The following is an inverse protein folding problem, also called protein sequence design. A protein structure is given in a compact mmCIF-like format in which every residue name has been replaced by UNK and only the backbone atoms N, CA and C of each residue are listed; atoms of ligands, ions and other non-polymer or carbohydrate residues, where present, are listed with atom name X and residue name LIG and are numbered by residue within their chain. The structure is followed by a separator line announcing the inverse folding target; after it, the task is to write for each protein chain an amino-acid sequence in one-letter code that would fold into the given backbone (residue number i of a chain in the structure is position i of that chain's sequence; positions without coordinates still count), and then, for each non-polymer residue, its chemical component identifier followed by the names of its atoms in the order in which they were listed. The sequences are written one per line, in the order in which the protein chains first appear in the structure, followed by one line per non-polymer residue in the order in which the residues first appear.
data_IF_159989547607
#
_entry.id   IF_159989547607
#
_cell.length_a   1.000
_cell.length_b   1.000
_cell.length_c   1.000
_cell.angle_alpha   90.00
_cell.angle_beta   90.00
_cell.angle_gamma   90.00
#
_symmetry.space_group_name_H-M   'P 1'
#
loop_
_entity.id
_entity.type
_entity.pdbx_description
1 polymer ?
#
# COMPACT_ATOMS: atom_id res chain seq x y z
N UNK A 1 -18.41 -2.48 10.72
CA UNK A 1 -17.35 -1.96 10.77
C UNK A 1 -17.21 -1.24 9.67
N UNK A 2 -16.37 -0.46 9.73
CA UNK A 2 -16.44 1.08 8.66
C UNK A 2 -15.09 0.20 8.32
N UNK A 3 -15.37 0.11 7.11
CA UNK A 3 -13.80 -0.43 5.94
C UNK A 3 -13.79 0.74 5.08
N UNK A 4 -13.41 1.61 5.44
CA UNK A 4 -12.96 2.49 4.33
C UNK A 4 -11.38 2.52 4.18
N UNK A 5 -11.17 2.50 2.49
CA UNK A 5 -9.29 2.07 1.73
C UNK A 5 -9.21 3.61 1.46
N UNK A 6 -7.81 3.47 0.67
CA UNK A 6 -7.54 4.32 0.13
C UNK A 6 -6.66 3.75 -1.09
N UNK A 7 -7.11 4.39 -2.41
CA UNK A 7 -6.28 3.77 -3.56
C UNK A 7 -5.02 5.12 -4.10
N UNK A 8 -3.74 4.52 -4.05
CA UNK A 8 -2.81 5.14 -5.12
C UNK A 8 -2.99 5.17 -6.57
N UNK A 9 -2.76 6.53 -6.88
CA UNK A 9 -3.14 6.63 -8.35
C UNK A 9 -2.09 7.30 -8.71
N UNK A 10 -1.76 6.97 -10.02
CA UNK A 10 -0.73 7.71 -10.55
C UNK A 10 -0.21 7.30 -12.72
N UNK A 11 0.22 7.87 -12.97
CA UNK A 11 0.43 7.29 -14.54
C UNK A 11 1.52 6.33 -14.31
N UNK A 12 2.00 5.84 -15.57
CA UNK A 12 3.39 4.52 -15.73
C UNK A 12 4.66 4.97 -15.46
N UNK A 13 5.31 4.43 -14.24
CA UNK A 13 6.89 4.80 -13.45
C UNK A 13 6.81 5.94 -13.24
N UNK A 14 5.99 6.72 -12.33
CA UNK A 14 5.92 7.35 -11.03
C UNK A 14 6.07 7.38 -9.85
N UNK A 15 6.55 5.62 -9.13
CA UNK A 15 7.05 5.08 -8.22
C UNK A 15 6.18 4.92 -7.43
N UNK A 16 4.80 4.26 -7.29
CA UNK A 16 3.83 4.03 -7.01
C UNK A 16 4.06 2.99 -6.46
N UNK A 17 4.45 1.75 -6.95
CA UNK A 17 4.96 0.52 -6.15
C UNK A 17 5.79 0.60 -5.21
N UNK A 18 7.06 2.05 -5.04
CA UNK A 18 7.91 2.06 -4.35
C UNK A 18 7.29 2.75 -3.15
N UNK A 19 6.42 3.52 -3.25
CA UNK A 19 5.84 4.48 -2.14
C UNK A 19 4.89 3.55 -1.61
N UNK A 20 4.26 2.42 -2.30
CA UNK A 20 3.25 1.38 -1.34
C UNK A 20 4.27 0.65 -0.35
N UNK A 21 5.51 -0.10 -1.23
CA UNK A 21 6.25 -0.60 -0.73
C UNK A 21 6.63 0.04 1.05
N UNK A 22 7.21 0.94 0.76
CA UNK A 22 7.54 2.22 1.36
C UNK A 22 6.72 2.33 2.81
N UNK A 23 5.91 2.51 2.44
CA UNK A 23 4.85 2.54 3.90
C UNK A 23 4.34 1.46 4.19
N UNK A 24 3.97 0.32 3.92
CA UNK A 24 3.46 -1.11 4.46
C UNK A 24 4.59 -1.92 4.90
N UNK A 25 5.50 -1.68 4.23
CA UNK A 25 6.95 -2.92 4.35
C UNK A 25 6.65 -4.06 4.22
N UNK A 26 5.25 -4.30 3.61
CA UNK A 26 4.62 -5.48 2.81
C UNK A 26 5.85 -5.63 0.96
N UNK A 27 6.19 -6.50 1.12
CA UNK A 27 7.10 -6.37 -0.41
C UNK A 27 6.16 -7.01 -1.37
N UNK A 28 5.74 -5.41 -1.97
CA UNK A 28 4.83 -6.00 -2.99
C UNK A 28 5.61 -6.03 -4.27
N UNK A 29 5.88 -7.45 -4.61
CA UNK A 29 6.26 -7.91 -5.84
C UNK A 29 6.18 -7.05 -6.71
N UNK A 30 6.77 -6.52 -7.78
CA UNK A 30 6.89 -6.11 -9.23
C UNK A 30 6.97 -7.13 -9.87
N UNK A 31 5.74 -7.68 -9.88
CA UNK A 31 5.51 -8.44 -11.13
C UNK A 31 4.95 -7.59 -12.50
N UNK A 32 5.86 -7.85 -13.57
CA UNK A 32 5.63 -7.44 -14.68
C UNK A 32 5.04 -8.28 -15.66
N UNK A 33 3.82 -8.79 -15.51
CA UNK A 33 2.93 -9.70 -16.22
C UNK A 33 1.92 -8.93 -16.64
N UNK A 34 2.35 -8.95 -18.75
CA UNK A 34 1.09 -8.57 -19.02
C UNK A 34 -0.23 -9.56 -19.33
N UNK A 35 -1.56 -9.55 -18.98
CA UNK A 35 -2.41 -10.36 -19.35
C UNK A 35 -2.93 -11.31 -17.77
N UNK A 36 -2.40 -11.00 -16.67
CA UNK A 36 -3.03 -11.97 -15.38
C UNK A 36 -3.76 -10.28 -14.88
N UNK A 37 -4.76 -11.03 -14.12
CA UNK A 37 -6.09 -10.18 -13.04
C UNK A 37 -4.83 -9.44 -12.08
N UNK A 38 -4.57 -8.47 -12.46
CA UNK A 38 -3.40 -8.10 -11.31
C UNK A 38 -4.18 -7.55 -10.15
N UNK A 39 -4.15 -8.49 -9.08
CA UNK A 39 -4.98 -8.84 -7.96
C UNK A 39 -4.27 -7.14 -7.19
N UNK A 40 -4.94 -6.20 -6.86
CA UNK A 40 -4.68 -4.68 -6.10
C UNK A 40 -3.69 -5.50 -5.12
N UNK A 41 -2.44 -4.83 -5.03
CA UNK A 41 -1.76 -4.61 -3.45
C UNK A 41 -2.86 -3.95 -2.58
N UNK A 42 -3.24 -4.82 -1.62
CA UNK A 42 -3.73 -4.01 -0.62
C UNK A 42 -2.92 -4.62 0.94
N UNK A 43 -2.71 -3.36 1.23
CA UNK A 43 -1.89 -3.17 2.45
C UNK A 43 -2.42 -2.30 3.80
N UNK A 44 -2.32 -2.57 4.92
CA UNK A 44 -2.64 -1.94 6.25
C UNK A 44 -1.57 -1.52 6.96
N UNK A 45 -1.36 0.07 6.85
CA UNK A 45 -0.06 0.82 7.36
C UNK A 45 -0.77 1.30 8.99
N UNK A 46 -0.18 1.37 10.10
CA UNK A 46 -0.66 1.81 11.83
C UNK A 46 -0.28 3.27 11.22
N UNK A 47 -1.10 4.08 12.03
CA UNK A 47 -1.28 4.96 12.28
C UNK A 47 -0.57 5.60 13.38
N UNK A 48 0.77 6.02 13.33
CA UNK A 48 1.62 6.26 14.13
C UNK A 48 0.61 7.21 15.12
N UNK A 49 0.04 6.96 16.65
CA UNK A 49 -0.45 7.81 17.97
C UNK A 49 0.65 7.58 19.09
N UNK A 50 1.06 8.67 19.24
CA UNK A 50 2.10 9.11 20.96
C UNK A 50 0.96 9.12 21.98
N UNK A 51 -0.48 9.42 21.98
CA UNK A 51 -1.34 8.93 23.15
C UNK A 51 -1.32 7.73 23.34
N UNK A 52 -1.36 6.49 22.39
CA UNK A 52 -1.25 5.02 22.54
C UNK A 52 -0.49 4.71 23.46
N UNK A 53 0.79 5.28 23.21
CA UNK A 53 2.07 5.26 24.13
C UNK A 53 2.53 5.06 25.56
N UNK A 54 1.44 6.10 25.98
CA UNK A 54 1.31 6.69 27.34
C UNK A 54 0.34 5.67 27.99
N UNK A 55 -0.35 4.86 27.80
CA UNK A 55 -1.02 3.59 28.52
C UNK A 55 -0.68 2.57 28.79
#
# INVERSE_FOLDING_TARGET
MANLSIGIVGLPNVGKSTLFNAITKAGALAANYPFATIDKNVGVVTVPDERLEKL
#
